data_IF_198419438518
#
_entry.id   IF_198419438518
#
_cell.length_a   1.000
_cell.length_b   1.000
_cell.length_c   1.000
_cell.angle_alpha   90.00
_cell.angle_beta   90.00
_cell.angle_gamma   90.00
#
_symmetry.space_group_name_H-M   'P 1'
#
loop_
_entity.id
_entity.type
_entity.pdbx_description
1 polymer ?
#
# COMPACT_ATOMS: atom_id res chain seq x y z
N UNK A 1 -0.79 16.65 17.79
CA UNK A 1 -1.88 15.92 17.40
C UNK A 1 -3.48 15.99 17.82
N UNK A 2 -3.72 16.13 18.96
CA UNK A 2 -5.08 15.83 19.82
C UNK A 2 -5.21 16.96 19.50
N UNK A 3 -4.46 18.30 19.77
CA UNK A 3 -5.39 20.13 19.15
C UNK A 3 -5.82 20.03 17.82
N UNK A 4 -5.14 19.42 16.75
CA UNK A 4 -5.43 19.54 15.75
C UNK A 4 -6.52 18.74 15.50
N UNK A 5 -6.23 17.44 15.98
CA UNK A 5 -7.92 16.69 15.60
C UNK A 5 -9.53 17.31 16.61
N UNK A 6 -8.98 18.12 17.71
CA UNK A 6 -10.04 18.81 18.40
C UNK A 6 -10.68 19.94 17.19
N UNK A 7 -9.21 20.91 16.81
CA UNK A 7 -9.75 21.87 15.99
C UNK A 7 -10.66 21.93 14.63
N UNK A 8 -10.30 20.58 14.07
CA UNK A 8 -11.53 20.20 12.97
C UNK A 8 -11.96 18.97 13.52
N UNK A 9 -12.68 19.24 14.62
CA UNK A 9 -14.22 18.51 15.17
C UNK A 9 -13.98 16.97 14.87
N UNK A 10 -12.78 16.80 15.23
CA UNK A 10 -11.94 14.84 15.04
C UNK A 10 -12.49 14.23 13.81
N UNK A 11 -12.00 14.55 12.52
CA UNK A 11 -12.68 14.45 11.03
C UNK A 11 -12.12 13.15 10.72
N UNK A 12 -11.45 12.29 11.60
CA UNK A 12 -11.18 11.04 11.41
C UNK A 12 -11.92 9.85 11.73
N UNK A 13 -13.29 10.51 12.85
CA UNK A 13 -14.20 9.86 13.44
C UNK A 13 -15.18 9.66 12.04
N UNK A 14 -15.08 10.86 11.34
CA UNK A 14 -16.28 10.31 10.19
C UNK A 14 -16.06 10.04 9.38
N UNK A 15 -14.51 9.31 8.97
CA UNK A 15 -14.64 8.47 8.12
C UNK A 15 -14.18 6.96 8.09
N UNK A 16 -14.02 6.11 7.50
CA UNK A 16 -13.49 4.51 7.59
C UNK A 16 -11.70 4.54 7.15
N UNK A 17 -10.86 4.29 8.26
CA UNK A 17 -9.50 4.67 8.48
C UNK A 17 -8.66 3.67 8.38
N UNK A 18 -7.85 3.67 6.85
CA UNK A 18 -7.05 2.57 6.69
C UNK A 18 -5.49 2.69 6.19
N UNK A 19 -4.49 2.28 7.25
CA UNK A 19 -3.65 2.80 7.50
C UNK A 19 -2.42 1.94 7.48
N UNK A 20 -1.57 2.17 6.25
CA UNK A 20 -0.38 1.33 5.89
C UNK A 20 0.93 1.74 6.73
N UNK A 21 1.34 0.94 7.21
CA UNK A 21 3.03 0.58 7.48
C UNK A 21 3.11 -0.49 6.44
N UNK A 22 5.14 -0.19 6.11
CA UNK A 22 5.66 -1.51 5.88
C UNK A 22 7.08 -0.58 5.13
N UNK A 23 8.00 -1.43 4.53
CA UNK A 23 9.01 -0.90 3.57
C UNK A 23 8.79 -0.57 2.40
N UNK A 24 8.38 -1.36 1.79
CA UNK A 24 7.75 -1.37 0.38
C UNK A 24 6.34 -1.90 -0.03
N UNK A 25 5.51 -1.20 -0.92
CA UNK A 25 4.47 -1.46 -1.12
C UNK A 25 3.31 -1.12 -1.02
N UNK A 26 3.66 0.35 -0.11
CA UNK A 26 2.72 0.95 0.53
C UNK A 26 2.01 1.85 -0.83
N UNK A 27 2.71 2.23 -0.86
CA UNK A 27 2.26 3.43 -2.47
C UNK A 27 1.35 2.85 -3.53
N UNK A 28 1.60 1.38 -3.67
CA UNK A 28 1.30 0.60 -4.55
C UNK A 28 -0.02 0.30 -4.08
N UNK A 29 -0.22 -0.10 -2.77
CA UNK A 29 -1.37 -0.95 -2.18
C UNK A 29 -1.97 0.09 -1.74
N UNK A 30 -1.86 1.74 -1.60
CA UNK A 30 -2.92 2.67 -1.41
C UNK A 30 -3.61 2.67 -2.40
N UNK A 31 -3.47 3.11 -3.69
CA UNK A 31 -4.05 3.24 -4.96
C UNK A 31 -4.45 2.38 -5.18
N UNK A 32 -4.08 0.65 -4.92
CA UNK A 32 -5.16 -0.59 -5.22
C UNK A 32 -6.90 -0.72 -4.16
N UNK A 33 -6.08 -0.04 -2.99
CA UNK A 33 -7.02 0.07 -2.09
C UNK A 33 -8.18 1.22 -2.77
N UNK A 34 -7.62 2.27 -3.17
CA UNK A 34 -8.27 3.39 -3.57
C UNK A 34 -9.40 2.94 -4.70
N UNK A 35 -8.30 2.09 -5.64
CA UNK A 35 -9.54 1.78 -6.93
C UNK A 35 -10.30 0.87 -7.00
N UNK A 36 -9.86 0.40 -5.88
CA UNK A 36 -11.12 -0.81 -5.75
C UNK A 36 -12.59 -0.35 -4.93
N UNK A 37 -12.21 0.23 -3.90
CA UNK A 37 -13.34 1.16 -3.08
C UNK A 37 -14.26 2.17 -4.19
N UNK A 38 -13.36 2.82 -5.23
CA UNK A 38 -14.17 3.37 -5.95
C UNK A 38 -14.86 2.85 -6.98
N UNK A 39 -14.55 1.65 -7.48
CA UNK A 39 -15.19 0.69 -8.39
C UNK A 39 -16.77 0.54 -7.88
N UNK A 40 -16.57 0.15 -6.44
CA UNK A 40 -17.53 -0.03 -5.36
C UNK A 40 -18.75 0.79 -5.04
N UNK A 41 -18.63 2.31 -5.89
CA UNK A 41 -18.91 3.62 -5.73
C UNK A 41 -18.56 4.06 -4.54
N UNK A 42 -17.81 3.86 -3.49
CA UNK A 42 -17.39 4.71 -2.44
C UNK A 42 -16.36 5.91 -2.87
N UNK A 43 -16.42 6.69 -2.32
CA UNK A 43 -15.71 8.00 -2.14
C UNK A 43 -14.39 8.06 -1.70
N UNK A 44 -13.41 8.01 -2.06
CA UNK A 44 -12.28 7.71 -1.30
C UNK A 44 -11.06 8.99 -1.46
N UNK A 45 -11.19 9.23 -0.05
CA UNK A 45 -9.61 9.83 0.03
C UNK A 45 -8.16 9.69 0.00
N UNK A 46 -6.86 9.87 -0.09
CA UNK A 46 -5.95 9.12 -0.30
C UNK A 46 -4.70 9.94 0.33
N UNK A 47 -3.64 9.90 1.04
CA UNK A 47 -2.24 10.55 1.65
C UNK A 47 -1.04 9.32 1.43
N UNK A 48 -0.48 9.96 0.59
CA UNK A 48 0.80 9.10 0.88
C UNK A 48 2.20 9.89 0.08
N UNK A 49 2.95 9.19 -0.33
CA UNK A 49 4.30 9.61 -0.74
C UNK A 49 3.65 10.35 -2.07
N UNK A 50 3.20 10.36 -3.28
CA UNK A 50 2.89 10.83 -4.36
C UNK A 50 2.06 12.18 -4.23
N UNK A 51 1.73 12.63 -2.83
CA UNK A 51 0.67 13.57 -2.31
C UNK A 51 -0.77 12.92 -1.82
N UNK A 52 -1.74 14.71 -1.58
CA UNK A 52 -2.59 13.57 -1.04
C UNK A 52 -4.13 13.93 -1.99
N UNK A 53 -4.71 13.12 -2.38
CA UNK A 53 -5.78 13.64 -3.02
C UNK A 53 -7.19 12.83 -2.64
N UNK A 54 -8.25 14.02 -3.15
CA UNK A 54 -9.86 13.86 -2.60
C UNK A 54 -10.30 13.12 -4.04
N UNK A 55 -10.80 12.44 -4.35
CA UNK A 55 -11.11 11.34 -5.88
C UNK A 55 -9.48 12.46 -6.88
N UNK A 56 -9.93 12.89 -8.07
CA UNK A 56 -9.33 13.02 -9.11
C UNK A 56 -8.48 14.00 -9.01
N UNK A 57 -8.98 15.18 -7.71
CA UNK A 57 -8.21 16.11 -7.16
C UNK A 57 -7.13 15.85 -6.12
N UNK A 58 -6.04 16.47 -6.84
CA UNK A 58 -4.23 16.44 -5.96
C UNK A 58 -4.77 17.73 -4.81
N UNK A 59 -3.92 17.35 -4.34
CA UNK A 59 -3.45 18.30 -3.18
C UNK A 59 -1.98 17.51 -2.86
N UNK A 60 -0.94 19.05 -2.30
CA UNK A 60 0.43 18.81 -2.29
C UNK A 60 0.38 18.32 -0.88
N UNK A 61 1.27 17.77 -1.04
CA UNK A 61 2.15 17.09 0.36
C UNK A 61 3.64 17.34 0.64
N UNK A 62 4.24 17.14 1.76
CA UNK A 62 5.60 17.09 1.97
C UNK A 62 6.15 15.95 2.02
N UNK A 63 5.68 15.70 3.12
CA UNK A 63 5.61 14.39 3.77
C UNK A 63 4.79 13.38 3.46
N UNK A 64 5.10 11.96 3.46
CA UNK A 64 4.37 11.13 3.60
C UNK A 64 3.47 10.50 4.10
N UNK A 65 3.98 11.17 5.83
CA UNK A 65 2.50 11.36 6.52
C UNK A 65 2.76 12.28 6.89
N UNK A 66 1.46 13.61 6.54
CA UNK A 66 1.56 14.77 6.61
C UNK A 66 2.12 15.32 8.56
N UNK A 67 2.23 16.18 8.90
CA UNK A 67 2.46 16.97 10.13
C UNK A 67 0.89 17.13 10.41
N UNK A 68 0.75 16.14 11.88
CA UNK A 68 -0.73 16.48 12.66
C UNK A 68 -2.16 17.63 12.36
N UNK A 69 -1.22 18.90 11.43
CA UNK A 69 -2.56 19.89 11.43
C UNK A 69 -2.59 19.81 10.44
N UNK A 70 -1.69 19.27 9.47
CA UNK A 70 -1.93 19.23 7.83
C UNK A 70 -2.60 17.99 7.80
N UNK A 71 -2.36 16.61 8.37
CA UNK A 71 -3.13 15.95 8.11
C UNK A 71 -4.67 15.80 8.93
N UNK A 72 -4.94 16.66 9.75
CA UNK A 72 -6.40 16.92 10.15
C UNK A 72 -7.14 17.48 9.36
N UNK A 73 -6.50 18.67 8.82
CA UNK A 73 -7.06 19.96 7.86
C UNK A 73 -7.52 18.91 6.42
N UNK A 74 -6.69 17.32 5.51
CA UNK A 74 -7.03 16.99 4.87
C UNK A 74 -8.10 15.98 5.24
N UNK A 75 -8.53 15.57 6.17
CA UNK A 75 -8.94 14.87 7.07
C UNK A 75 -10.52 15.04 6.87
N UNK A 76 -10.43 17.06 7.38
CA UNK A 76 -11.74 17.39 7.45
C UNK A 76 -12.29 17.65 5.87
N UNK A 77 -11.25 17.82 4.84
CA UNK A 77 -11.28 18.14 3.70
C UNK A 77 -12.33 17.24 3.12
N UNK A 78 -11.55 16.48 3.27
CA UNK A 78 -12.55 14.78 2.63
C UNK A 78 -13.85 14.63 2.81
N UNK A 79 -14.20 14.77 4.52
CA UNK A 79 -15.14 15.00 4.46
C UNK A 79 -16.22 16.13 4.23
N UNK A 80 -15.53 16.74 4.34
CA UNK A 80 -16.83 17.84 3.20
C UNK A 80 -16.44 17.62 2.15
N UNK A 81 -16.13 17.35 1.02
CA UNK A 81 -15.71 16.36 0.07
C UNK A 81 -16.53 14.88 -0.16
N UNK A 82 -17.57 14.87 0.89
CA UNK A 82 -18.44 13.75 1.25
C UNK A 82 -17.26 12.32 1.13
N UNK A 83 -16.25 12.24 1.13
CA UNK A 83 -15.64 10.77 1.61
C UNK A 83 -16.36 10.12 2.43
N UNK A 84 -15.87 9.17 2.06
CA UNK A 84 -16.79 7.86 3.15
C UNK A 84 -15.07 7.18 4.30
N UNK A 85 -13.90 7.45 2.89
CA UNK A 85 -12.75 6.05 3.17
C UNK A 85 -12.12 7.62 2.75
N UNK A 86 -10.83 6.82 4.11
CA UNK A 86 -9.33 7.78 3.70
C UNK A 86 -8.53 6.26 4.04
N UNK A 87 -7.66 6.30 2.57
CA UNK A 87 -6.59 5.27 2.90
C UNK A 87 -5.07 5.86 2.90
N UNK A 88 -4.04 5.82 3.88
CA UNK A 88 -3.33 6.22 3.73
C UNK A 88 -1.85 5.73 4.17
N UNK A 89 -0.44 6.46 3.73
CA UNK A 89 0.46 5.30 3.93
C UNK A 89 1.04 6.01 5.30
N UNK A 90 1.28 5.18 6.50
CA UNK A 90 2.03 5.69 7.88
C UNK A 90 3.27 5.20 8.10
N UNK A 91 4.05 6.11 7.98
CA UNK A 91 6.11 6.23 7.89
C UNK A 91 5.96 5.94 9.06
N UNK A 92 7.00 5.07 9.52
CA UNK A 92 7.76 5.01 10.47
C UNK A 92 8.18 6.34 11.09
N UNK A 93 8.47 7.19 10.43
CA UNK A 93 8.84 8.49 10.92
C UNK A 93 7.24 9.12 11.51
N UNK A 94 6.54 9.13 10.63
CA UNK A 94 5.11 9.64 11.08
C UNK A 94 4.57 9.15 12.78
N UNK A 95 4.86 7.81 12.43
CA UNK A 95 4.84 7.08 13.92
C UNK A 95 5.83 7.69 14.98
N UNK A 96 7.00 7.48 14.85
CA UNK A 96 8.10 8.16 15.82
C UNK A 96 7.91 9.44 16.22
N UNK A 97 7.11 10.18 15.24
CA UNK A 97 6.77 11.79 15.43
C UNK A 97 5.26 11.81 15.99
N UNK A 98 4.42 11.16 16.17
CA UNK A 98 3.55 11.20 16.69
C UNK A 98 2.74 12.05 15.71
N UNK A 99 2.78 11.85 14.63
CA UNK A 99 1.69 12.60 13.72
C UNK A 99 0.57 11.82 13.71
N UNK A 100 0.18 10.87 13.76
CA UNK A 100 -1.01 10.14 14.04
C UNK A 100 -1.62 9.98 15.19
N UNK A 101 -0.62 10.47 16.52
CA UNK A 101 -1.39 10.22 17.67
C UNK A 101 -2.48 10.46 17.88
N UNK A 102 -3.82 10.00 18.48
CA UNK A 102 -4.95 10.01 18.46
C UNK A 102 -6.17 9.91 17.65
N UNK A 103 -5.66 8.68 16.30
CA UNK A 103 -6.24 8.44 15.40
C UNK A 103 -6.37 6.84 15.74
N UNK A 104 -7.69 6.14 16.12
CA UNK A 104 -8.07 5.10 15.95
C UNK A 104 -8.22 4.91 14.63
N UNK A 105 -7.15 4.08 13.87
CA UNK A 105 -7.93 3.20 12.24
C UNK A 105 -8.22 2.22 12.71
N UNK A 106 -9.58 2.45 11.87
CA UNK A 106 -10.34 0.82 11.97
C UNK A 106 -9.58 -0.20 11.02
N UNK A 107 -8.54 0.24 9.97
CA UNK A 107 -7.74 -0.93 10.06
C UNK A 107 -6.68 -0.59 9.86
N UNK A 108 -5.20 -1.41 10.11
CA UNK A 108 -3.92 -1.13 10.11
C UNK A 108 -2.99 -2.04 9.26
N UNK A 109 -2.41 -1.95 8.34
CA UNK A 109 -1.99 -2.74 7.70
C UNK A 109 -0.22 -2.98 7.71
N UNK A 110 0.33 -3.96 7.53
CA UNK A 110 1.40 -4.57 7.43
C UNK A 110 2.19 -4.99 6.15
N UNK A 111 2.90 -4.36 5.01
CA UNK A 111 3.36 -5.33 4.13
C UNK A 111 4.57 -5.81 3.98
N UNK A 112 5.62 -5.41 4.57
CA UNK A 112 6.85 -5.92 5.22
C UNK A 112 8.26 -5.59 5.42
N UNK A 113 8.63 -5.90 5.84
CA UNK A 113 9.97 -5.15 6.65
C UNK A 113 11.13 -5.64 6.43
N UNK A 114 11.84 -4.79 5.62
CA UNK A 114 13.69 -4.99 5.61
C UNK A 114 14.14 -3.97 6.08
N UNK A 115 15.81 -3.74 5.54
CA UNK A 115 16.56 -2.74 6.55
C UNK A 115 16.41 -1.27 5.55
N UNK A 116 16.06 -0.72 5.86
CA UNK A 116 15.69 0.81 5.23
C UNK A 116 15.70 1.58 6.04
N UNK A 117 15.92 3.08 5.84
CA UNK A 117 15.43 4.20 6.61
C UNK A 117 16.71 4.47 8.28
N UNK A 118 17.65 3.60 8.18
CA UNK A 118 18.75 3.67 8.99
C UNK A 118 19.69 4.60 8.95
N UNK A 119 19.52 5.26 9.88
CA UNK A 119 20.91 6.58 9.76
C UNK A 119 21.00 7.56 10.32
N UNK A 120 21.81 8.83 10.63
CA UNK A 120 21.73 9.80 11.93
C UNK A 120 20.91 10.61 11.92
N UNK A 121 19.84 10.77 10.97
CA UNK A 121 18.74 11.73 10.49
C UNK A 121 17.21 11.02 10.55
N UNK A 122 17.49 9.54 10.28
CA UNK A 122 16.51 8.71 10.43
C UNK A 122 15.96 7.69 11.76
N UNK A 123 16.37 6.62 11.76
CA UNK A 123 16.23 5.65 12.99
C UNK A 123 17.44 5.26 13.30
N UNK A 124 18.08 5.09 14.65
CA UNK A 124 19.18 4.70 15.20
C UNK A 124 19.67 3.23 14.96
N UNK A 125 18.69 2.15 14.62
CA UNK A 125 18.74 0.94 14.34
C UNK A 125 17.78 -0.14 13.97
N UNK A 126 17.19 -0.66 13.20
CA UNK A 126 16.70 -1.60 12.81
C UNK A 126 15.20 -1.88 13.56
N UNK A 127 16.11 -2.21 14.94
CA UNK A 127 14.85 -2.59 16.00
C UNK A 127 14.34 -1.59 16.13
N UNK A 128 14.78 -0.43 16.03
CA UNK A 128 13.76 0.77 16.03
C UNK A 128 12.89 1.43 15.16
N UNK A 129 13.11 1.29 13.96
CA UNK A 129 12.68 1.10 12.78
C UNK A 129 11.43 0.14 12.68
N UNK A 130 11.69 -1.10 13.31
CA UNK A 130 10.27 -2.04 13.71
C UNK A 130 9.36 -1.80 14.63
N UNK A 131 10.01 -1.47 15.55
CA UNK A 131 9.71 -0.85 16.78
C UNK A 131 8.17 0.43 16.50
N UNK A 132 8.93 1.69 15.81
CA UNK A 132 8.31 2.83 15.19
C UNK A 132 7.20 2.13 14.25
N UNK A 133 7.10 0.67 13.58
CA UNK A 133 5.85 0.92 12.65
C UNK A 133 4.93 -0.58 13.56
N UNK A 134 5.15 -0.64 14.21
CA UNK A 134 4.62 -1.57 15.26
C UNK A 134 3.64 -0.87 16.41
N UNK A 135 3.73 0.79 16.22
CA UNK A 135 3.37 1.55 17.02
C UNK A 135 1.75 1.80 16.08
N UNK A 136 1.46 1.56 14.84
CA UNK A 136 0.73 1.68 14.24
C UNK A 136 -0.82 0.46 14.39
N UNK A 137 -0.35 -1.12 14.90
CA UNK A 137 -1.12 -2.09 15.67
C UNK A 137 -1.54 -1.95 17.17
N UNK A 138 -1.17 -0.34 17.99
CA UNK A 138 -1.77 0.28 19.47
C UNK A 138 -2.72 1.10 19.48
N UNK A 139 -2.87 1.76 17.78
CA UNK A 139 -4.05 2.73 17.45
C UNK A 139 -4.64 2.18 15.60
N UNK A 140 -5.16 0.45 16.18
CA UNK A 140 -6.16 0.36 14.88
C UNK A 140 -6.95 -0.42 15.45
N UNK A 141 -8.02 -0.79 14.94
CA UNK A 141 -9.45 -1.94 15.42
C UNK A 141 -8.97 -2.83 14.90
N UNK A 142 -8.28 -3.36 13.79
CA UNK A 142 -7.91 -4.66 12.95
C UNK A 142 -6.58 -4.18 12.52
N UNK A 143 -5.66 -5.47 12.52
CA UNK A 143 -4.58 -5.55 12.30
C UNK A 143 -4.25 -6.18 11.16
N UNK A 144 -3.68 -5.91 9.57
CA UNK A 144 -3.86 -6.56 8.76
C UNK A 144 -2.14 -6.86 8.34
N UNK A 145 -1.81 -8.15 8.13
CA UNK A 145 0.03 -8.49 8.31
C UNK A 145 -0.36 -10.08 7.65
N UNK A 146 1.04 -9.29 6.88
CA UNK A 146 1.50 -10.33 6.04
C UNK A 146 2.20 -11.14 7.05
N UNK A 147 1.66 -12.89 7.19
CA UNK A 147 2.24 -14.04 7.81
C UNK A 147 3.48 -14.13 7.22
N UNK A 148 4.16 -14.10 6.20
CA UNK A 148 5.36 -14.77 5.59
C UNK A 148 6.44 -13.97 5.43
N UNK A 149 6.06 -12.63 6.05
CA UNK A 149 7.69 -12.01 6.76
C UNK A 149 7.90 -12.11 7.77
N UNK A 150 8.79 -12.43 8.08
CA UNK A 150 9.96 -12.89 9.14
C UNK A 150 9.86 -11.99 10.51
N UNK A 151 9.21 -10.77 10.19
CA UNK A 151 9.30 -9.58 11.45
C UNK A 151 8.10 -9.79 11.64
N UNK A 152 6.95 -10.15 11.59
CA UNK A 152 5.61 -9.89 12.05
C UNK A 152 5.54 -10.14 13.50
N UNK A 153 6.16 -11.09 14.39
CA UNK A 153 6.09 -11.17 15.35
C UNK A 153 6.73 -9.53 16.03
N UNK A 154 7.65 -9.32 15.71
CA UNK A 154 8.01 -8.32 16.02
C UNK A 154 7.43 -7.04 15.71
N UNK A 155 6.57 -6.86 14.79
CA UNK A 155 5.39 -6.12 14.08
C UNK A 155 3.99 -5.88 15.19
N UNK A 156 3.96 -7.38 15.32
CA UNK A 156 2.99 -7.27 16.72
C UNK A 156 3.25 -7.05 17.87
N UNK A 157 4.56 -6.88 18.03
CA UNK A 157 4.27 -7.19 20.04
C UNK A 157 3.71 -5.75 20.46
N UNK A 158 3.29 -6.03 21.48
CA UNK A 158 2.24 -5.42 22.42
C UNK A 158 0.97 -4.56 21.21
N UNK A 159 0.25 -5.81 20.61
CA UNK A 159 -0.58 -5.02 19.64
C UNK A 159 -2.06 -5.24 20.74
N UNK A 160 -2.78 -3.94 20.46
CA UNK A 160 -4.03 -4.22 21.05
C UNK A 160 -5.68 -4.20 19.85
N UNK A 161 -5.19 -4.79 19.04
CA UNK A 161 -5.89 -4.91 17.81
C UNK A 161 -6.33 -6.54 17.69
N UNK A 162 -7.43 -6.91 16.85
CA UNK A 162 -7.41 -7.99 16.40
C UNK A 162 -6.44 -8.07 14.97
N UNK A 163 -6.37 -9.28 15.12
CA UNK A 163 -5.00 -9.40 13.90
C UNK A 163 -6.09 -10.39 12.72
N UNK A 164 -5.76 -10.18 11.46
CA UNK A 164 -5.85 -10.70 10.21
C UNK A 164 -4.78 -11.02 9.71
N UNK A 165 -4.57 -11.84 8.98
CA UNK A 165 -3.83 -12.67 8.15
C UNK A 165 -3.49 -13.02 6.78
N UNK A 166 -2.64 -12.61 5.92
CA UNK A 166 -2.83 -13.33 4.47
C UNK A 166 -0.96 -13.86 4.48
N UNK A 167 -0.95 -14.82 3.25
CA UNK A 167 -0.28 -15.68 3.08
C UNK A 167 -0.25 -16.12 1.55
N UNK A 168 0.94 -16.23 1.00
CA UNK A 168 1.28 -17.10 0.08
C UNK A 168 2.16 -18.38 0.28
N UNK A 169 2.60 -18.37 1.35
CA UNK A 169 3.39 -19.65 1.76
C UNK A 169 2.84 -20.41 3.26
N UNK A 170 2.24 -19.82 4.10
CA UNK A 170 1.51 -20.77 5.01
C UNK A 170 0.11 -20.18 5.18
N UNK A 171 -0.45 -21.01 6.57
CA UNK A 171 -2.16 -21.17 6.69
C UNK A 171 -2.26 -19.41 7.39
N UNK A 172 -3.28 -18.88 6.79
CA UNK A 172 -4.02 -17.58 6.97
C UNK A 172 -5.26 -17.13 6.73
N UNK A 173 -5.73 -16.33 7.24
CA UNK A 173 -7.15 -15.97 6.42
C UNK A 173 -7.39 -15.73 5.54
N UNK A 174 -6.81 -15.49 4.63
CA UNK A 174 -6.53 -15.31 3.15
C UNK A 174 -4.82 -15.85 2.65
N UNK A 175 -5.11 -16.62 1.72
CA UNK A 175 -4.14 -17.51 1.35
C UNK A 175 -3.95 -17.22 -0.50
N UNK A 176 -3.13 -17.06 -1.12
CA UNK A 176 -3.11 -17.49 -2.76
C UNK A 176 -1.78 -17.99 -2.70
N UNK A 177 -2.58 -19.43 -3.90
CA UNK A 177 -1.75 -20.27 -4.45
C UNK A 177 -1.91 -20.31 -6.04
N UNK A 178 -1.11 -21.35 -6.83
CA UNK A 178 -1.42 -21.57 -8.29
C UNK A 178 -0.78 -19.92 -8.92
N UNK A 179 0.38 -19.63 -8.50
CA UNK A 179 0.39 -18.07 -8.68
C UNK A 179 1.27 -18.39 -9.92
N UNK A 180 1.11 -17.29 -11.08
CA UNK A 180 1.34 -17.79 -12.54
C UNK A 180 1.72 -16.16 -12.92
N UNK A 181 1.87 -16.09 -14.03
CA UNK A 181 2.44 -14.61 -14.70
C UNK A 181 1.28 -14.85 -15.98
N UNK A 182 0.65 -13.41 -16.22
CA UNK A 182 0.51 -12.79 -17.34
C UNK A 182 1.55 -12.55 -18.23
N UNK A 183 0.80 -12.61 -19.30
CA UNK A 183 1.59 -12.25 -20.70
C UNK A 183 0.56 -12.08 -22.10
N UNK A 184 -0.41 -11.40 -21.92
CA UNK A 184 -1.57 -11.16 -23.38
C UNK A 184 -1.35 -9.78 -23.91
N UNK A 185 -1.45 -9.85 -25.15
CA UNK A 185 -1.24 -8.52 -25.46
C UNK A 185 -0.32 -7.05 -25.25
N UNK A 186 0.84 -7.51 -24.88
CA UNK A 186 1.69 -7.16 -23.75
C UNK A 186 1.52 -6.16 -22.58
N UNK A 187 0.62 -7.08 -22.16
CA UNK A 187 -0.28 -6.93 -20.88
C UNK A 187 0.58 -7.81 -19.75
N UNK A 188 1.68 -7.20 -18.82
CA UNK A 188 2.17 -8.00 -18.09
C UNK A 188 1.20 -8.42 -16.81
N UNK A 189 1.35 -9.60 -15.91
CA UNK A 189 1.00 -9.18 -14.45
C UNK A 189 0.81 -10.48 -13.90
N UNK A 190 -0.08 -10.86 -12.81
CA UNK A 190 0.12 -11.60 -12.49
C UNK A 190 -1.27 -12.41 -12.02
N UNK A 191 -1.93 -13.69 -12.07
CA UNK A 191 -2.74 -14.92 -11.36
C UNK A 191 -2.40 -15.42 -10.51
N UNK A 192 -3.50 -15.88 -9.92
CA UNK A 192 -3.55 -16.76 -8.73
C UNK A 192 -4.82 -16.87 -7.91
N UNK A 193 -5.15 -18.28 -7.70
CA UNK A 193 -5.93 -18.94 -6.82
C UNK A 193 -5.61 -17.83 -5.35
N UNK A 194 -7.16 -17.73 -4.95
CA UNK A 194 -7.38 -17.23 -3.71
C UNK A 194 -8.15 -18.09 -2.55
N UNK A 195 -8.04 -18.47 -1.13
CA UNK A 195 -8.65 -19.31 -0.62
C UNK A 195 -8.53 -18.52 0.94
N UNK A 196 -9.79 -18.83 1.85
CA UNK A 196 -9.21 -18.66 3.53
C UNK A 196 -10.91 -18.00 3.09
N UNK A 197 -10.96 -16.84 3.62
CA UNK A 197 -11.62 -15.54 4.37
C UNK A 197 -12.57 -15.35 2.62
N UNK A 198 -12.31 -15.43 1.71
CA UNK A 198 -12.65 -15.35 0.59
C UNK A 198 -12.17 -17.07 -0.73
N UNK A 199 -12.85 -17.01 -1.61
CA UNK A 199 -12.76 -18.47 -2.97
C UNK A 199 -13.26 -17.77 -3.97
N UNK A 200 -11.41 -17.56 -4.73
CA UNK A 200 -11.83 -17.13 -5.83
C UNK A 200 -10.59 -16.99 -6.98
N UNK A 201 -10.70 -16.68 -8.17
CA UNK A 201 -9.16 -16.55 -8.91
C UNK A 201 -8.94 -15.18 -8.61
N UNK A 202 -8.23 -14.72 -9.28
CA UNK A 202 -7.39 -12.96 -8.83
C UNK A 202 -6.38 -12.87 -10.26
N UNK A 203 -6.95 -11.89 -10.76
CA UNK A 203 -5.47 -10.96 -12.04
C UNK A 203 -5.49 -9.69 -11.89
N UNK A 204 -3.85 -9.23 -11.86
CA UNK A 204 -3.74 -8.11 -11.37
C UNK A 204 -2.64 -7.78 -12.90
N UNK A 205 -3.20 -6.78 -13.16
CA UNK A 205 -2.07 -6.18 -14.65
C UNK A 205 -0.76 -5.07 -13.84
N UNK A 206 -0.42 -5.39 -12.97
CA UNK A 206 1.32 -5.21 -12.33
C UNK A 206 2.43 -6.69 -12.07
N UNK A 207 3.27 -6.62 -12.62
CA UNK A 207 4.08 -7.59 -13.05
C UNK A 207 4.37 -7.61 -11.97
N UNK A 208 5.31 -8.94 -10.99
CA UNK A 208 5.50 -9.46 -9.69
C UNK A 208 5.05 -10.01 -8.56
N UNK A 209 6.21 -10.96 -7.78
CA UNK A 209 5.55 -11.55 -7.10
C UNK A 209 4.95 -10.74 -5.55
N UNK A 210 5.14 -9.16 -5.47
CA UNK A 210 4.87 -8.53 -4.55
C UNK A 210 3.53 -7.96 -5.03
N UNK A 211 2.79 -7.90 -6.50
CA UNK A 211 1.85 -7.11 -6.85
C UNK A 211 0.67 -8.27 -6.23
N UNK A 212 1.28 -9.91 -5.97
CA UNK A 212 0.26 -11.23 -5.35
C UNK A 212 -0.22 -10.13 -4.17
N UNK A 213 0.73 -9.97 -3.08
CA UNK A 213 0.55 -9.75 -1.80
C UNK A 213 0.34 -8.33 -1.47
N UNK A 214 0.69 -7.47 -2.17
CA UNK A 214 -0.18 -5.96 -2.43
C UNK A 214 -2.39 -6.54 -2.80
N UNK A 215 -1.96 -7.45 -3.91
CA UNK A 215 -3.23 -7.51 -4.14
C UNK A 215 -4.57 -8.27 -3.16
N UNK A 216 -3.28 -9.15 -2.35
CA UNK A 216 -4.06 -9.78 -1.44
C UNK A 216 -4.72 -9.42 -0.23
N UNK A 217 -3.85 -8.30 0.28
CA UNK A 217 -4.16 -7.31 1.61
C UNK A 217 -5.20 -6.32 0.89
N UNK A 218 -5.18 -6.19 -0.15
CA UNK A 218 -5.73 -5.37 -0.84
C UNK A 218 -7.58 -5.61 -0.84
N UNK A 219 -7.61 -7.14 -1.59
CA UNK A 219 -9.02 -7.89 -1.45
C UNK A 219 -9.05 -8.61 -0.16
N UNK A 220 -8.23 -8.41 1.18
CA UNK A 220 -8.91 -8.91 2.54
C UNK A 220 -9.48 -7.46 3.38
N UNK A 221 -8.73 -5.98 3.29
CA UNK A 221 -8.86 -5.13 3.44
C UNK A 221 -10.73 -4.62 3.50
N UNK A 222 -10.58 -4.53 1.62
CA UNK A 222 -11.86 -4.09 1.09
C UNK A 222 -12.87 -5.51 1.04
N UNK A 223 -12.50 -7.02 2.01
CA UNK A 223 -13.89 -7.60 2.00
C UNK A 223 -14.46 -7.22 3.63
N UNK A 224 -12.85 -6.96 4.38
CA UNK A 224 -13.01 -7.15 5.92
C UNK A 224 -14.26 -5.64 5.88
N UNK A 225 -13.94 -4.59 4.83
CA UNK A 225 -14.94 -3.40 4.50
C UNK A 225 -16.07 -3.37 3.75
N UNK A 226 -17.03 -4.89 3.83
CA UNK A 226 -18.19 -5.08 3.01
C UNK A 226 -18.08 -4.71 1.77
N UNK A 227 -17.42 -4.62 1.01
CA UNK A 227 -17.11 -4.92 -0.53
C UNK A 227 -17.44 -6.25 -0.69
N UNK A 228 -18.10 -6.06 -2.22
CA UNK A 228 -18.37 -7.44 -2.94
C UNK A 228 -17.61 -8.17 -3.63
N UNK A 229 -17.04 -9.56 -3.70
CA UNK A 229 -15.74 -10.12 -3.75
C UNK A 229 -15.38 -9.61 -5.56
N UNK A 230 -16.80 -9.97 -6.05
CA UNK A 230 -17.24 -9.45 -7.69
C UNK A 230 -16.24 -7.95 -7.79
N UNK A 231 -17.14 -6.86 -6.98
CA UNK A 231 -16.42 -5.82 -7.23
C UNK A 231 -14.59 -5.41 -6.88
N UNK A 232 -14.37 -5.74 -5.83
CA UNK A 232 -12.97 -6.42 -5.56
C UNK A 232 -12.25 -7.24 -6.91
N UNK A 233 -12.35 -7.99 -7.14
CA UNK A 233 -11.77 -8.30 -8.77
C UNK A 233 -11.86 -7.42 -9.36
N UNK A 234 -12.74 -7.30 -9.80
CA UNK A 234 -13.31 -5.89 -10.62
C UNK A 234 -12.31 -5.19 -10.99
N UNK A 235 -12.69 -4.66 -9.61
CA UNK A 235 -11.11 -3.33 -9.30
C UNK A 235 -9.67 -3.58 -9.40
N UNK A 236 -9.39 -4.66 -8.95
CA UNK A 236 -8.50 -5.19 -8.94
C UNK A 236 -7.24 -5.86 -10.51
N UNK A 237 -8.45 -6.11 -11.33
CA UNK A 237 -8.15 -6.37 -13.07
C UNK A 237 -7.67 -4.86 -13.76
N UNK A 238 -8.28 -3.91 -13.20
CA UNK A 238 -8.29 -2.57 -13.68
C UNK A 238 -7.24 -1.68 -12.70
N UNK A 239 -6.76 -2.05 -11.85
CA UNK A 239 -5.80 -1.07 -11.25
C UNK A 239 -4.07 -0.82 -12.09
N UNK A 240 -4.51 0.49 -11.98
CA UNK A 240 -3.13 1.08 -12.59
C UNK A 240 -2.25 1.90 -11.73
N UNK A 241 -1.05 2.23 -11.53
CA UNK A 241 -0.30 2.95 -10.38
C UNK A 241 0.64 3.37 -10.86
N UNK A 242 0.31 5.23 -11.34
CA UNK A 242 1.38 6.16 -11.81
C UNK A 242 2.42 5.76 -11.47
N UNK A 243 3.73 5.59 -12.32
CA UNK A 243 5.13 5.43 -11.73
C UNK A 243 5.50 4.24 -11.07
N UNK A 244 4.75 3.07 -10.99
CA UNK A 244 5.33 1.88 -10.08
C UNK A 244 4.52 0.73 -11.64
N UNK A 245 5.89 0.30 -11.67
CA UNK A 245 5.20 -0.63 -13.09
C UNK A 245 4.57 -0.08 -14.37
N UNK A 246 4.39 0.96 -14.09
CA UNK A 246 3.56 1.54 -15.29
C UNK A 246 3.61 1.46 -16.23
N UNK A 247 2.83 0.29 -17.43
CA UNK A 247 2.55 0.37 -18.31
C UNK A 247 1.75 1.47 -19.15
N UNK A 248 2.83 1.80 -20.41
CA UNK A 248 2.00 2.76 -21.36
C UNK A 248 1.55 1.29 -22.84
N UNK A 249 0.25 1.95 -23.19
CA UNK A 249 0.07 1.14 -24.40
C UNK A 249 0.24 2.02 -25.70
N UNK A 250 1.68 2.12 -25.74
CA UNK A 250 2.16 2.68 -26.66
C UNK A 250 2.54 2.28 -28.20
N UNK A 251 2.62 0.87 -27.99
CA UNK A 251 2.65 0.18 -28.66
C UNK A 251 2.32 -1.52 -28.78
N UNK A 252 2.08 -1.91 -30.05
CA UNK A 252 1.82 -3.28 -30.00
C UNK A 252 3.33 -4.51 -30.08
N UNK A 253 4.30 -3.79 -30.47
CA UNK A 253 5.73 -4.47 -31.19
C UNK A 253 6.60 -4.66 -29.41
N UNK A 254 6.60 -3.71 -28.60
CA UNK A 254 6.63 -3.71 -27.33
C UNK A 254 6.07 -2.86 -25.76
N UNK A 255 6.08 -3.32 -24.68
CA UNK A 255 5.90 -2.94 -23.47
C UNK A 255 6.55 -2.07 -22.97
N UNK A 256 6.32 0.05 -22.70
CA UNK A 256 6.86 1.07 -22.15
C UNK A 256 6.47 0.70 -21.07
N UNK A 257 7.59 0.29 -19.76
CA UNK A 257 7.09 0.43 -18.52
C UNK A 257 7.78 2.03 -17.78
N UNK A 258 7.18 2.47 -17.20
CA UNK A 258 7.77 3.50 -15.90
C UNK A 258 7.64 3.29 -14.87
N UNK A 259 8.78 3.29 -13.70
CA UNK A 259 8.79 2.75 -12.37
C UNK A 259 9.57 4.32 -11.57
N UNK A 260 9.52 4.05 -10.44
CA UNK A 260 10.12 5.14 -9.83
C UNK A 260 11.47 4.37 -9.15
N UNK A 261 11.88 3.33 -9.48
CA UNK A 261 13.10 2.57 -9.09
C UNK A 261 14.27 3.27 -9.04
N UNK A 262 15.16 4.00 -8.08
CA UNK A 262 15.83 5.29 -8.17
C UNK A 262 17.36 5.01 -7.06
N UNK A 263 17.45 3.72 -6.96
CA UNK A 263 18.47 2.82 -5.98
C UNK A 263 18.80 1.39 -6.86
N UNK A 264 19.83 0.69 -6.72
CA UNK A 264 20.56 -0.30 -6.87
C UNK A 264 19.44 -1.18 -6.20
N UNK A 265 19.12 -1.56 -5.92
CA UNK A 265 18.03 -2.43 -4.93
C UNK A 265 16.21 -2.39 -5.32
N UNK A 266 16.14 -1.24 -5.52
CA UNK A 266 15.00 -1.35 -6.40
C UNK A 266 14.80 -1.32 -8.24
N UNK A 267 15.88 -0.62 -8.47
CA UNK A 267 16.00 -1.07 -9.95
C UNK A 267 16.45 -2.90 -9.84
N UNK A 268 17.23 -2.81 -9.69
CA UNK A 268 17.88 -4.60 -9.61
C UNK A 268 16.00 -5.54 -9.67
N UNK A 269 15.52 -5.27 -8.75
CA UNK A 269 14.17 -5.93 -7.84
C UNK A 269 13.38 -5.81 -9.50
N UNK A 270 12.91 -4.32 -10.04
CA UNK A 270 12.34 -4.57 -10.87
C UNK A 270 12.61 -5.16 -12.20
N UNK A 271 13.62 -4.78 -12.61
CA UNK A 271 14.45 -5.53 -13.60
C UNK A 271 14.57 -7.31 -13.54
N UNK A 272 15.01 -7.47 -12.37
CA UNK A 272 14.79 -9.18 -12.20
C UNK A 272 13.32 -9.56 -12.69
N UNK A 273 12.44 -8.68 -12.27
CA UNK A 273 10.72 -9.28 -11.99
C UNK A 273 9.91 -9.31 -13.66
N UNK A 274 11.06 -7.93 -14.60
CA UNK A 274 10.87 -8.32 -15.92
C UNK A 274 11.06 -9.21 -16.79
N UNK A 275 12.54 -9.89 -16.01
CA UNK A 275 12.96 -10.79 -16.67
C UNK A 275 12.68 -12.02 -16.68
N UNK A 276 11.63 -12.54 -15.49
CA UNK A 276 10.80 -13.56 -15.51
C UNK A 276 9.61 -13.93 -16.53
N UNK A 277 9.41 -12.44 -17.29
CA UNK A 277 8.41 -12.85 -18.53
C UNK A 277 9.15 -13.08 -19.72
N UNK A 278 11.19 -13.57 -20.03
CA UNK A 278 11.68 -14.09 -20.75
C UNK A 278 11.37 -13.14 -21.98
N UNK A 279 11.70 -11.41 -21.69
CA UNK A 279 11.63 -10.25 -22.72
C UNK A 279 12.46 -11.21 -24.26
N UNK A 280 12.53 -10.76 -25.27
CA UNK A 280 13.53 -10.92 -26.21
C UNK A 280 14.57 -10.28 -25.98
N UNK A 281 14.15 -9.08 -25.11
CA UNK A 281 15.28 -7.56 -24.96
C UNK A 281 14.82 -6.51 -23.84
N UNK A 282 15.69 -6.53 -23.06
CA UNK A 282 15.05 -5.55 -22.04
C UNK A 282 15.99 -4.32 -22.09
N UNK A 283 15.36 -3.20 -22.34
CA UNK A 283 16.13 -1.45 -22.37
C UNK A 283 15.64 -1.02 -21.13
N UNK A 284 17.14 -0.48 -20.31
CA UNK A 284 16.60 -0.18 -19.40
C UNK A 284 17.19 1.46 -19.50
N UNK A 285 15.88 2.48 -19.77
CA UNK A 285 16.92 3.51 -19.68
C UNK A 285 16.54 4.14 -18.54
N UNK A 286 17.74 4.87 -17.69
CA UNK A 286 18.23 5.02 -16.19
C UNK A 286 18.59 6.64 -16.37
N UNK A 287 18.05 7.09 -15.43
CA UNK A 287 19.00 8.72 -14.74
C UNK A 287 18.68 8.81 -13.54
N UNK A 288 19.84 8.91 -12.76
CA UNK A 288 20.11 9.42 -11.53
C UNK A 288 20.44 10.87 -10.97
N UNK A 289 19.58 11.68 -10.14
CA UNK A 289 19.97 12.76 -9.49
C UNK A 289 21.45 12.64 -8.53
N UNK A 290 22.37 13.38 -8.93
CA UNK A 290 23.90 13.45 -8.77
C UNK A 290 24.13 13.31 -7.21
N UNK A 291 22.88 13.81 -6.05
CA UNK A 291 23.36 13.96 -4.80
C UNK A 291 22.66 12.39 -4.05
N UNK A 292 22.28 11.55 -3.96
CA UNK A 292 22.16 10.04 -3.55
C UNK A 292 22.96 9.22 -4.25
N UNK A 293 23.93 8.62 -2.94
CA UNK A 293 24.77 7.23 -3.38
C UNK A 293 23.93 5.74 -3.28
#
# INVERSE_FOLDING_TARGET
>A
ALMSAALFDHPARKLVTIGLTGTKGKTTTTYMIKKVLEMAGKKVGLIGTIGAMIGEEHLPSKNTTPESYELHRMFAAMVEAGCEYVVMEVSSQGLKLDRTAGILFDYGIFTNLSPDHIGPAEHASFEEYMECKSLLFRQCRIGIVNADDEHVDGILKGHTCEVKTFSAEREADLMASDIGFINEDGKLGMHFNVTGCMDCQAKVHIPGRFSVYNSMVTMLVCHLAGISDEAILEGLSKVQVKGRVEMLPVSKDYTLIIDYAHNEVSTRSVLTTLMEYHPKRLICVYGGGGNRS
#
